data_IF_489634733416
#
_entry.id   IF_489634733416
#
_cell.length_a   1.000
_cell.length_b   1.000
_cell.length_c   1.000
_cell.angle_alpha   90.00
_cell.angle_beta   90.00
_cell.angle_gamma   90.00
#
_symmetry.space_group_name_H-M   'P 1'
#
loop_
_entity.id
_entity.type
_entity.pdbx_description
1 polymer ?
#
# COMPACT_ATOMS: atom_id res chain seq x y z
N UNK A 1 -23.13 -1.12 -23.44
CA UNK A 1 -24.02 -1.59 -22.28
C UNK A 1 -23.10 -1.01 -20.95
N UNK A 2 -23.34 0.97 -20.42
CA UNK A 2 -22.63 1.35 -19.66
C UNK A 2 -23.42 1.42 -18.24
N UNK A 3 -21.94 0.35 -17.86
CA UNK A 3 -22.18 0.37 -15.71
C UNK A 3 -21.30 1.49 -15.37
N UNK A 4 -21.71 3.19 -15.65
CA UNK A 4 -21.42 3.56 -14.41
C UNK A 4 -21.60 3.44 -13.35
N UNK A 5 -20.66 2.91 -11.99
CA UNK A 5 -21.28 2.74 -11.07
C UNK A 5 -20.44 3.88 -9.89
N UNK A 6 -21.71 4.84 -9.74
CA UNK A 6 -21.40 5.96 -9.31
C UNK A 6 -20.45 5.85 -7.91
N UNK A 7 -18.91 6.06 -7.87
CA UNK A 7 -18.35 6.86 -6.62
C UNK A 7 -19.54 7.63 -5.73
N UNK A 8 -19.84 7.44 -4.87
CA UNK A 8 -20.23 7.78 -3.25
C UNK A 8 -19.52 9.49 -3.53
N UNK A 9 -20.42 10.44 -3.99
CA UNK A 9 -19.83 11.80 -3.75
C UNK A 9 -19.14 12.49 -2.49
N UNK A 10 -17.68 13.24 -3.67
CA UNK A 10 -16.89 14.01 -2.74
C UNK A 10 -16.22 13.48 -1.92
N UNK A 11 -15.20 12.75 -2.11
CA UNK A 11 -13.89 12.74 -1.58
C UNK A 11 -12.56 12.88 -2.34
N UNK A 12 -11.37 13.31 -2.70
CA UNK A 12 -10.38 12.92 -3.65
C UNK A 12 -9.63 12.34 -2.54
N UNK A 13 -10.24 10.89 -2.50
CA UNK A 13 -9.40 9.59 -2.19
C UNK A 13 -7.98 8.88 -3.21
N UNK A 14 -7.02 9.28 -3.05
CA UNK A 14 -5.55 7.95 -3.77
C UNK A 14 -5.97 7.01 -3.10
N UNK A 15 -5.57 6.46 -4.75
CA UNK A 15 -6.24 4.84 -4.62
C UNK A 15 -5.12 3.95 -5.67
N UNK A 16 -4.89 2.92 -4.81
CA UNK A 16 -4.42 1.83 -5.75
C UNK A 16 -5.40 1.23 -6.35
N UNK A 17 -5.12 1.05 -7.83
CA UNK A 17 -6.05 -0.07 -8.73
C UNK A 17 -5.60 -1.40 -8.91
N UNK A 18 -5.62 -2.23 -8.49
CA UNK A 18 -5.25 -3.48 -8.89
C UNK A 18 -6.05 -4.15 -9.91
N UNK A 19 -5.27 -4.53 -11.33
CA UNK A 19 -6.13 -4.88 -12.79
C UNK A 19 -5.72 -6.10 -12.74
N UNK A 20 -6.48 -7.15 -13.15
CA UNK A 20 -6.65 -8.37 -13.25
C UNK A 20 -6.91 -8.56 -14.64
N UNK A 21 -5.94 -8.98 -15.75
CA UNK A 21 -6.14 -8.46 -17.39
C UNK A 21 -6.67 -9.87 -17.74
N UNK A 22 -6.52 -11.23 -17.17
CA UNK A 22 -7.47 -12.17 -17.14
C UNK A 22 -8.63 -12.75 -17.23
N UNK A 23 -9.38 -12.20 -15.84
CA UNK A 23 -10.90 -11.71 -15.54
C UNK A 23 -10.99 -10.29 -16.12
N UNK A 24 -10.47 -9.47 -16.77
CA UNK A 24 -10.61 -7.90 -17.15
C UNK A 24 -11.73 -7.58 -16.27
N UNK A 25 -10.77 -7.46 -14.83
CA UNK A 25 -11.77 -6.88 -13.91
C UNK A 25 -10.22 -6.26 -12.75
N UNK A 26 -10.90 -5.29 -12.10
CA UNK A 26 -10.48 -3.82 -11.41
C UNK A 26 -10.80 -4.09 -9.74
N UNK A 27 -9.72 -4.25 -8.97
CA UNK A 27 -10.26 -3.71 -7.47
C UNK A 27 -9.56 -2.60 -6.97
N UNK A 28 -9.77 -2.46 -5.86
CA UNK A 28 -9.72 -0.96 -5.47
C UNK A 28 -8.92 -0.99 -4.21
N UNK A 29 -7.89 -0.60 -3.70
CA UNK A 29 -7.31 -0.03 -2.18
C UNK A 29 -7.49 1.20 -1.82
N UNK A 30 -8.18 1.29 -1.08
CA UNK A 30 -8.56 3.06 -0.82
C UNK A 30 -8.04 3.30 0.28
N UNK A 31 -7.00 4.57 0.05
CA UNK A 31 -6.43 4.98 1.57
C UNK A 31 -7.38 5.63 2.10
N UNK A 32 -6.96 5.50 3.13
CA UNK A 32 -7.45 6.69 4.26
C UNK A 32 -7.27 7.49 4.28
N UNK A 33 -6.11 7.82 4.34
CA UNK A 33 -5.42 9.14 4.19
C UNK A 33 -5.89 9.97 2.90
N UNK A 34 -5.93 11.79 2.82
CA UNK A 34 -6.04 12.23 1.35
C UNK A 34 -4.31 12.39 0.50
N UNK A 35 -3.73 11.80 1.58
CA UNK A 35 -2.00 12.04 0.71
C UNK A 35 -2.19 11.08 -0.59
N UNK A 36 -1.58 11.76 -1.43
CA UNK A 36 -0.95 10.95 -2.81
C UNK A 36 0.05 10.00 -2.41
N UNK A 37 -0.44 8.47 -2.74
CA UNK A 37 1.08 7.60 -2.86
C UNK A 37 2.07 7.92 -4.12
N UNK A 38 2.79 7.75 -3.65
CA UNK A 38 4.04 7.81 -4.28
C UNK A 38 5.15 6.33 -4.98
N UNK A 39 4.33 5.58 -4.08
CA UNK A 39 5.59 4.65 -4.27
C UNK A 39 4.77 3.35 -4.03
N UNK A 40 4.55 2.04 -4.55
CA UNK A 40 3.78 0.59 -4.76
C UNK A 40 4.87 -0.15 -4.66
N UNK A 41 4.75 -1.73 -4.01
CA UNK A 41 5.33 -2.85 -4.10
C UNK A 41 5.01 -4.08 -4.17
N UNK A 42 5.18 -5.00 -5.00
CA UNK A 42 4.24 -6.26 -4.42
C UNK A 42 5.43 -7.15 -3.39
N UNK A 43 4.91 -7.66 -2.36
CA UNK A 43 5.67 -8.68 -2.31
C UNK A 43 6.33 -9.95 -2.89
N UNK A 44 7.33 -10.57 -2.35
CA UNK A 44 7.31 -11.45 -3.45
C UNK A 44 6.19 -13.32 -4.00
N UNK A 45 5.47 -12.98 -3.07
CA UNK A 45 4.77 -14.23 -2.88
C UNK A 45 3.11 -13.39 -3.30
N UNK A 46 2.96 -12.00 -3.63
CA UNK A 46 1.98 -11.42 -4.13
C UNK A 46 0.90 -11.29 -3.25
N UNK A 47 1.12 -12.00 -2.35
CA UNK A 47 0.02 -11.68 -1.23
C UNK A 47 -0.29 -10.35 -0.19
N UNK A 48 0.79 -9.58 -0.38
CA UNK A 48 0.93 -8.35 0.06
C UNK A 48 1.60 -7.36 -1.22
N UNK A 49 1.12 -6.09 -0.47
CA UNK A 49 0.93 -4.99 -1.37
C UNK A 49 1.84 -3.67 -0.32
N UNK A 50 3.03 -3.23 -0.74
CA UNK A 50 3.43 -2.36 0.28
C UNK A 50 3.05 -0.78 -0.72
N UNK A 51 2.75 0.57 0.30
CA UNK A 51 2.74 1.95 -0.35
C UNK A 51 3.21 2.69 0.29
N UNK A 52 3.35 3.80 -0.18
CA UNK A 52 4.52 5.02 0.73
C UNK A 52 3.55 6.17 -0.05
N UNK A 53 3.21 7.26 1.23
CA UNK A 53 2.51 8.28 0.94
C UNK A 53 3.56 9.65 1.08
N UNK A 54 3.13 10.65 0.08
CA UNK A 54 3.92 11.87 0.05
C UNK A 54 2.90 13.19 1.04
N UNK A 55 3.86 14.26 1.40
CA UNK A 55 3.40 15.33 2.30
C UNK A 55 3.85 15.19 3.68
N UNK A 56 3.59 16.09 4.85
CA UNK A 56 4.05 15.67 6.18
C UNK A 56 3.77 14.83 6.32
N UNK A 57 4.85 14.53 7.23
CA UNK A 57 4.96 12.76 8.11
C UNK A 57 3.65 11.68 7.07
N UNK A 58 4.06 11.53 6.07
CA UNK A 58 3.64 9.75 5.17
C UNK A 58 3.57 8.83 6.20
N UNK A 59 2.78 8.42 5.28
CA UNK A 59 2.44 6.79 5.67
C UNK A 59 2.71 5.77 5.39
N UNK A 60 3.68 4.44 5.09
CA UNK A 60 4.32 3.34 4.76
C UNK A 60 2.80 2.53 5.28
N UNK A 61 2.57 1.69 4.15
CA UNK A 61 1.29 0.94 4.69
C UNK A 61 2.01 -0.22 3.62
N UNK A 62 2.04 -1.47 4.77
CA UNK A 62 1.25 -2.85 3.99
C UNK A 62 0.18 -3.22 3.75
N UNK A 63 -0.72 -3.81 2.75
CA UNK A 63 -2.02 -4.65 2.47
C UNK A 63 -1.50 -5.89 2.41
N UNK A 64 -2.69 -6.99 2.99
CA UNK A 64 -2.55 -8.05 2.81
C UNK A 64 -3.81 -7.93 1.56
N UNK A 65 -3.75 -8.52 0.34
CA UNK A 65 -4.66 -8.63 -0.60
C UNK A 65 -5.54 -9.45 -0.65
N UNK A 66 -6.93 -9.55 -0.68
CA UNK A 66 -7.82 -10.89 -0.47
C UNK A 66 -7.50 -11.89 -1.78
N UNK A 67 -6.74 -13.31 -1.11
CA UNK A 67 -5.84 -14.04 -2.33
C UNK A 67 -7.47 -14.70 -2.66
N UNK A 68 -7.93 -14.58 -3.61
CA UNK A 68 -9.14 -14.58 -4.66
C UNK A 68 -8.14 -16.25 -5.33
N UNK A 69 -7.75 -17.00 -4.54
CA UNK A 69 -7.35 -18.14 -4.88
C UNK A 69 -7.67 -19.83 -4.24
N UNK A 70 -9.29 -19.59 -3.34
CA UNK A 70 -9.74 -20.62 -3.19
C UNK A 70 -10.53 -20.34 -1.83
N UNK A 71 -12.33 -20.60 -2.24
CA UNK A 71 -13.12 -20.90 -1.66
C UNK A 71 -13.56 -20.04 -0.02
N UNK A 72 -14.24 -18.93 0.06
CA UNK A 72 -14.74 -18.72 0.79
C UNK A 72 -13.76 -17.16 2.04
N UNK A 73 -14.88 -16.45 1.80
CA UNK A 73 -15.00 -15.21 3.41
C UNK A 73 -14.08 -14.03 3.35
N UNK A 74 -13.93 -13.63 2.29
CA UNK A 74 -13.71 -12.02 2.30
C UNK A 74 -14.69 -11.11 2.11
N UNK A 75 -15.95 -10.49 2.81
CA UNK A 75 -16.95 -9.77 2.42
C UNK A 75 -16.72 -8.11 1.96
N UNK A 76 -16.88 -7.96 0.47
CA UNK A 76 -16.03 -6.50 0.12
C UNK A 76 -17.42 -5.83 0.66
N UNK A 77 -17.44 -5.67 2.12
CA UNK A 77 -18.05 -4.26 2.35
C UNK A 77 -17.05 -2.83 1.72
N UNK A 78 -17.71 -2.58 0.99
CA UNK A 78 -17.41 -0.80 0.41
C UNK A 78 -16.37 -1.01 -0.62
N UNK A 79 -16.15 -2.21 -1.16
CA UNK A 79 -15.21 -2.57 -2.43
C UNK A 79 -13.55 -1.95 -2.55
N UNK A 80 -13.10 -1.87 -0.75
CA UNK A 80 -11.98 -2.06 -0.84
C UNK A 80 -11.33 -3.23 -0.86
N UNK A 81 -10.01 -3.84 -1.74
CA UNK A 81 -9.56 -5.11 -2.28
C UNK A 81 -8.31 -5.58 -1.19
N UNK A 82 -8.64 -5.43 0.36
CA UNK A 82 -7.36 -5.94 0.80
C UNK A 82 -7.80 -4.66 2.39
N UNK A 83 -6.97 -5.22 2.90
CA UNK A 83 -6.96 -4.96 4.79
C UNK A 83 -4.87 -3.95 4.98
N UNK A 84 -5.16 -3.49 5.67
CA UNK A 84 -3.69 -2.79 6.07
C UNK A 84 -3.05 -4.04 7.41
N UNK A 85 -2.38 -4.34 7.46
CA UNK A 85 -1.62 -5.29 7.95
C UNK A 85 -0.66 -5.01 9.17
N UNK A 86 -0.27 -3.72 8.55
CA UNK A 86 1.18 -2.64 8.99
C UNK A 86 1.01 -1.43 8.44
N UNK A 87 1.49 -0.59 9.28
CA UNK A 87 1.67 0.63 9.14
C UNK A 87 2.54 1.54 10.03
N UNK A 88 3.49 1.89 8.93
CA UNK A 88 5.11 2.59 9.53
C UNK A 88 5.05 4.06 9.12
N UNK A 89 5.66 5.05 10.00
CA UNK A 89 6.03 6.42 10.13
C UNK A 89 7.30 6.32 10.23
N UNK A 90 8.54 7.53 9.62
CA UNK A 90 9.88 7.60 10.07
C UNK A 90 10.14 8.47 8.59
N UNK A 91 9.64 8.54 7.82
CA UNK A 91 10.33 9.89 6.64
C UNK A 91 9.07 11.21 7.42
N UNK A 92 9.79 12.09 6.83
CA UNK A 92 9.04 13.92 7.01
C UNK A 92 8.05 14.44 5.91
N UNK A 93 8.54 14.20 4.87
CA UNK A 93 8.15 14.68 3.26
C UNK A 93 7.84 13.23 2.71
N UNK A 94 8.33 12.88 0.93
CA UNK A 94 7.49 11.90 0.38
C UNK A 94 8.37 10.55 0.62
N UNK A 95 7.75 9.69 0.80
CA UNK A 95 8.47 8.13 0.07
C UNK A 95 8.60 8.08 -1.23
N UNK A 96 9.79 8.15 -1.43
CA UNK A 96 10.24 7.84 -2.68
C UNK A 96 10.18 6.50 -3.56
N UNK A 97 10.48 5.71 -2.41
CA UNK A 97 10.73 4.02 -2.56
C UNK A 97 10.40 3.60 -1.68
N UNK A 98 9.47 2.04 -1.97
CA UNK A 98 9.25 1.18 -1.21
C UNK A 98 9.64 -0.17 -2.03
N UNK A 99 10.45 -0.86 -0.57
CA UNK A 99 10.62 -2.53 -1.39
C UNK A 99 10.49 -3.24 -0.73
N UNK A 100 10.23 -4.61 -1.03
CA UNK A 100 9.92 -5.71 0.05
C UNK A 100 11.88 -6.52 -0.02
N UNK A 101 12.17 -6.99 0.67
CA UNK A 101 13.55 -7.84 0.76
C UNK A 101 13.39 -9.18 -0.41
N UNK A 102 14.09 -9.69 -0.53
CA UNK A 102 13.91 -11.13 -1.53
C UNK A 102 13.36 -12.29 -0.39
N UNK A 103 13.83 -11.67 0.54
CA UNK A 103 12.81 -12.91 1.62
C UNK A 103 12.02 -13.19 2.26
N UNK A 104 11.46 -11.86 1.77
CA UNK A 104 9.84 -11.06 2.31
C UNK A 104 9.98 -11.14 3.81
N UNK A 105 11.45 -11.09 4.88
CA UNK A 105 11.18 -10.36 6.40
C UNK A 105 10.78 -9.09 6.11
N UNK A 106 11.48 -7.98 5.35
CA UNK A 106 11.80 -6.84 5.76
C UNK A 106 11.11 -6.09 4.66
N UNK A 107 10.81 -4.94 5.11
CA UNK A 107 10.42 -4.08 4.24
C UNK A 107 11.78 -2.41 4.32
N UNK A 108 11.52 -1.95 3.45
CA UNK A 108 12.70 -0.74 3.26
C UNK A 108 12.35 0.34 2.14
N UNK A 109 11.97 1.49 3.00
CA UNK A 109 11.68 2.78 2.37
C UNK A 109 12.47 4.27 2.19
N UNK A 110 12.58 4.84 1.62
CA UNK A 110 13.86 5.95 0.91
C UNK A 110 12.85 7.30 0.99
N UNK A 111 13.32 8.10 1.81
CA UNK A 111 12.52 9.54 1.25
C UNK A 111 12.70 10.10 0.72
N UNK A 112 12.45 11.42 0.21
CA UNK A 112 12.53 12.48 -0.62
C UNK A 112 13.82 12.84 -0.30
N UNK A 113 14.36 13.66 -1.38
CA UNK A 113 15.99 14.76 -1.23
C UNK A 113 15.70 15.85 -0.13
N UNK A 114 14.56 15.69 0.52
CA UNK A 114 14.20 16.63 1.67
C UNK A 114 14.65 15.85 2.80
N UNK A 115 14.30 14.58 3.23
CA UNK A 115 14.40 13.37 4.34
C UNK A 115 15.38 12.98 4.32
N UNK A 116 16.26 12.29 3.01
CA UNK A 116 17.21 11.92 2.75
C UNK A 116 17.45 10.56 4.17
N UNK A 117 16.53 9.57 4.04
CA UNK A 117 16.86 9.06 5.24
C UNK A 117 16.31 7.66 4.71
N UNK A 118 16.89 6.48 4.97
CA UNK A 118 16.30 5.44 4.47
C UNK A 118 16.27 4.59 5.82
N UNK A 119 14.89 3.44 5.30
CA UNK A 119 14.09 3.51 7.12
C UNK A 119 14.52 1.41 6.29
N UNK A 120 14.41 0.68 7.32
CA UNK A 120 14.39 -0.66 7.50
C UNK A 120 13.55 -1.27 8.43
N UNK A 121 11.99 -1.99 7.99
CA UNK A 121 10.89 -2.62 8.55
C UNK A 121 11.42 -4.40 8.88
N UNK A 122 11.00 -4.54 9.69
CA UNK A 122 10.61 -6.10 10.12
C UNK A 122 8.92 -5.71 10.64
N UNK A 123 7.93 -5.70 9.06
CA UNK A 123 6.89 -5.54 8.61
C UNK A 123 5.98 -6.56 9.76
N UNK A 124 6.46 -7.25 9.49
CA UNK A 124 5.11 -8.64 10.44
C UNK A 124 5.76 -8.29 11.65
N UNK A 125 6.51 -8.20 12.52
CA UNK A 125 6.79 -7.96 13.85
C UNK A 125 6.46 -6.29 14.39
N UNK A 126 6.15 -6.04 12.36
CA UNK A 126 5.71 -3.92 13.27
C UNK A 126 6.70 -3.15 14.10
N UNK A 127 7.82 -3.66 13.47
CA UNK A 127 9.29 -2.88 14.39
C UNK A 127 10.08 -2.26 12.75
N UNK A 128 10.19 -1.19 13.38
CA UNK A 128 11.33 -0.43 12.38
C UNK A 128 12.99 -0.64 12.85
N UNK A 129 13.69 -1.29 12.53
CA UNK A 129 14.76 -2.40 12.53
C UNK A 129 16.11 -0.96 12.91
N UNK A 130 15.66 -0.52 11.35
CA UNK A 130 16.84 0.76 11.32
C UNK A 130 16.35 1.80 10.54
N UNK A 131 17.15 3.08 10.95
CA UNK A 131 17.47 4.24 10.50
C UNK A 131 18.17 5.00 10.20
N UNK A 132 18.79 5.38 8.61
CA UNK A 132 19.88 6.07 8.12
C UNK A 132 19.99 7.54 7.56
N UNK A 133 20.88 8.36 7.75
CA UNK A 133 20.49 9.76 6.33
C UNK A 133 21.82 10.24 6.18
#
# INVERSE_FOLDING_TARGET
MLMRKLAPQNLVKCTVVLFNPKKLSQNFLLNTTKKAITAVAYSVCGRYLATGECGHNPSIKVWELDASGGNGGGTIENGAAGSIVAEFSGHKYAVSCVAFSPTGKYLVSVGSQHDNIVNVFDWKANLKIASNK
#
